data_IF_756675121324
#
_entry.id   IF_756675121324
#
_cell.length_a   1.000
_cell.length_b   1.000
_cell.length_c   1.000
_cell.angle_alpha   90.00
_cell.angle_beta   90.00
_cell.angle_gamma   90.00
#
_symmetry.space_group_name_H-M   'P 1'
#
loop_
_entity.id
_entity.type
_entity.pdbx_description
1 polymer ?
#
# COMPACT_ATOMS: atom_id res chain seq x y z
N UNK A 1 -1.89 -84.18 21.48
CA UNK A 1 -1.62 -83.52 20.10
C UNK A 1 -3.08 -83.15 19.50
N UNK A 2 -3.34 -82.11 19.01
CA UNK A 2 -4.40 -81.57 18.31
C UNK A 2 -4.43 -82.24 17.03
N UNK A 3 -5.21 -82.82 16.25
CA UNK A 3 -5.37 -83.35 14.94
C UNK A 3 -4.97 -82.36 13.82
N UNK A 4 -4.25 -82.74 13.20
CA UNK A 4 -3.88 -81.64 12.14
C UNK A 4 -5.45 -81.31 11.38
N UNK A 5 -5.70 -80.28 10.93
CA UNK A 5 -7.22 -79.29 10.60
C UNK A 5 -6.61 -80.01 8.96
N UNK A 6 -8.38 -80.68 8.87
CA UNK A 6 -8.97 -81.13 7.37
C UNK A 6 -8.41 -79.99 5.97
N UNK A 7 -8.64 -78.53 7.12
CA UNK A 7 -8.32 -77.41 5.84
C UNK A 7 -7.97 -76.55 6.60
N UNK A 8 -7.15 -75.77 6.28
CA UNK A 8 -6.54 -74.34 6.46
C UNK A 8 -6.85 -73.07 6.02
N UNK A 9 -6.25 -72.20 6.38
CA UNK A 9 -6.90 -70.48 6.13
C UNK A 9 -5.80 -70.06 6.30
N UNK A 10 -5.22 -69.09 5.01
CA UNK A 10 -4.22 -67.57 4.56
C UNK A 10 -4.99 -66.90 4.39
N UNK A 11 -4.90 -65.92 5.59
CA UNK A 11 -4.72 -64.57 5.21
C UNK A 11 -4.46 -64.22 3.78
N UNK A 12 -5.49 -63.60 2.82
CA UNK A 12 -4.71 -62.75 1.76
C UNK A 12 -4.63 -61.11 1.89
N UNK A 13 -5.55 -60.62 2.88
CA UNK A 13 -5.35 -59.33 3.05
C UNK A 13 -5.62 -59.10 4.62
N UNK A 14 -5.38 -57.71 5.28
CA UNK A 14 -5.68 -57.54 6.34
C UNK A 14 -7.03 -58.25 7.37
N UNK A 15 -6.70 -59.23 8.39
CA UNK A 15 -7.84 -59.41 8.97
C UNK A 15 -8.48 -58.80 10.02
N UNK A 16 -7.53 -57.66 10.89
CA UNK A 16 -7.89 -56.51 11.92
C UNK A 16 -7.79 -55.24 11.71
N UNK A 17 -9.77 -55.13 11.41
CA UNK A 17 -10.03 -53.96 10.66
C UNK A 17 -10.07 -52.58 11.77
N UNK A 18 -10.47 -51.23 11.87
CA UNK A 18 -11.29 -50.71 12.74
C UNK A 18 -11.73 -49.60 11.53
N UNK A 19 -13.72 -49.71 11.50
CA UNK A 19 -14.29 -49.13 10.55
C UNK A 19 -15.12 -48.35 11.44
N UNK A 20 -15.46 -47.15 10.42
CA UNK A 20 -16.40 -46.64 10.74
C UNK A 20 -18.11 -46.92 10.64
N UNK A 21 -19.17 -46.42 11.17
CA UNK A 21 -20.06 -46.78 11.16
C UNK A 21 -20.71 -46.81 9.22
N UNK A 22 -20.17 -46.13 7.83
CA UNK A 22 -20.27 -45.99 7.30
C UNK A 22 -18.89 -47.06 6.00
N UNK A 23 -17.98 -47.44 6.80
CA UNK A 23 -17.41 -47.44 5.57
C UNK A 23 -17.35 -49.57 5.83
N UNK A 24 -16.97 -49.65 4.01
CA UNK A 24 -17.56 -51.27 4.15
C UNK A 24 -15.96 -51.58 3.85
N UNK A 25 -15.49 -52.70 3.91
CA UNK A 25 -14.23 -53.47 3.39
C UNK A 25 -14.09 -54.67 3.10
N UNK A 26 -13.32 -55.51 2.27
CA UNK A 26 -13.09 -56.91 2.19
C UNK A 26 -12.34 -57.39 2.64
N UNK A 27 -11.98 -58.38 3.45
CA UNK A 27 -11.26 -59.82 3.81
C UNK A 27 -11.08 -61.37 3.35
N UNK A 28 -9.98 -61.19 2.81
CA UNK A 28 -10.08 -62.34 1.99
C UNK A 28 -9.18 -63.58 2.87
N UNK A 29 -9.64 -64.76 2.34
CA UNK A 29 -8.77 -65.93 2.99
C UNK A 29 -8.54 -67.10 1.86
N UNK A 30 -7.27 -67.52 1.91
CA UNK A 30 -7.14 -68.81 0.79
C UNK A 30 -7.37 -69.82 2.18
N UNK A 31 -8.45 -70.67 1.57
CA UNK A 31 -9.18 -71.75 2.27
C UNK A 31 -8.20 -72.89 1.08
N UNK A 32 -7.53 -74.03 2.25
CA UNK A 32 -7.07 -75.15 1.85
C UNK A 32 -6.72 -76.70 2.03
N UNK A 33 -7.91 -77.71 1.32
CA UNK A 33 -7.71 -78.39 1.70
C UNK A 33 -6.64 -79.60 1.91
N UNK A 34 -6.58 -80.14 3.08
CA UNK A 34 -5.25 -80.47 3.55
C UNK A 34 -4.94 -82.73 3.47
N UNK A 35 -6.50 -82.53 3.30
CA UNK A 35 -6.98 -84.35 3.15
C UNK A 35 -6.74 -84.64 1.70
N UNK A 36 -6.72 -86.22 1.95
CA UNK A 36 -6.79 -86.58 0.05
C UNK A 36 -8.12 -87.03 -0.18
N UNK A 37 -9.30 -86.40 0.80
CA UNK A 37 -10.51 -86.50 0.28
C UNK A 37 -11.39 -85.45 -0.30
N UNK A 38 -11.87 -85.33 -1.13
CA UNK A 38 -13.01 -83.51 -1.56
C UNK A 38 -13.82 -83.82 -0.51
N UNK A 39 -13.94 -82.55 -0.17
CA UNK A 39 -14.40 -82.04 1.08
C UNK A 39 -15.92 -81.07 0.30
N UNK A 40 -17.34 -81.22 0.82
CA UNK A 40 -18.00 -79.86 0.70
C UNK A 40 -18.12 -79.09 1.90
N UNK A 41 -18.02 -77.76 1.79
CA UNK A 41 -17.67 -77.15 2.78
C UNK A 41 -18.61 -75.97 2.55
N UNK A 42 -19.23 -75.24 3.76
CA UNK A 42 -20.03 -73.92 3.80
C UNK A 42 -19.35 -73.15 5.28
N UNK A 43 -19.26 -71.87 4.88
CA UNK A 43 -19.09 -71.08 5.30
C UNK A 43 -20.01 -70.76 6.80
N UNK A 44 -20.18 -70.50 8.14
CA UNK A 44 -20.50 -70.19 9.25
C UNK A 44 -21.16 -68.66 8.84
N UNK A 45 -22.46 -68.34 8.82
CA UNK A 45 -22.48 -66.88 8.72
C UNK A 45 -21.91 -65.76 9.84
N UNK A 46 -21.72 -64.80 9.29
CA UNK A 46 -21.32 -63.92 10.44
C UNK A 46 -22.34 -63.29 10.04
N UNK A 47 -23.03 -61.91 11.34
CA UNK A 47 -23.48 -61.01 11.16
C UNK A 47 -23.06 -59.65 10.63
N UNK A 48 -23.50 -59.17 9.62
CA UNK A 48 -22.56 -57.99 9.11
C UNK A 48 -21.75 -58.18 8.36
N UNK A 49 -21.14 -59.10 8.02
CA UNK A 49 -20.46 -60.25 6.88
C UNK A 49 -21.19 -60.49 5.81
N UNK A 50 -20.99 -60.15 4.24
CA UNK A 50 -21.34 -61.25 3.70
C UNK A 50 -20.22 -62.07 3.09
N UNK A 51 -20.65 -63.28 2.62
CA UNK A 51 -19.23 -63.95 1.44
C UNK A 51 -19.87 -63.51 0.03
N UNK A 52 -18.73 -62.99 -0.55
CA UNK A 52 -18.99 -62.87 -1.69
C UNK A 52 -18.92 -64.68 -2.48
N UNK A 53 -19.55 -64.76 -3.34
CA UNK A 53 -19.23 -66.47 -3.89
C UNK A 53 -19.66 -65.93 -5.19
N UNK A 54 -19.05 -65.08 -5.96
CA UNK A 54 -19.05 -64.93 -7.84
C UNK A 54 -17.44 -64.22 -7.94
N UNK A 55 -16.91 -65.41 -9.15
CA UNK A 55 -15.27 -65.04 -9.63
C UNK A 55 -14.75 -65.92 -9.75
N UNK A 56 -14.41 -66.00 -10.23
CA UNK A 56 -12.65 -66.87 -10.74
C UNK A 56 -12.26 -67.31 -9.72
N UNK A 57 -12.15 -68.60 -8.78
CA UNK A 57 -11.25 -68.80 -8.26
C UNK A 57 -11.89 -68.57 -6.69
N UNK A 58 -12.88 -67.75 -6.32
CA UNK A 58 -13.67 -67.61 -5.22
C UNK A 58 -14.73 -68.63 -4.70
N UNK A 59 -14.46 -69.10 -3.50
CA UNK A 59 -15.50 -70.09 -2.89
C UNK A 59 -16.68 -69.59 -2.81
N UNK A 60 -17.88 -70.64 -3.64
CA UNK A 60 -18.92 -70.33 -3.42
C UNK A 60 -19.43 -70.33 -1.73
N UNK A 61 -21.45 -70.57 -2.07
CA UNK A 61 -21.49 -70.53 -0.80
C UNK A 61 -21.88 -72.09 -0.28
N UNK A 62 -21.93 -72.90 -1.06
CA UNK A 62 -21.55 -73.99 -0.95
C UNK A 62 -20.18 -74.40 -2.13
N UNK A 63 -18.95 -74.88 -1.74
CA UNK A 63 -17.68 -75.33 -2.06
C UNK A 63 -17.28 -76.68 -1.92
N UNK A 64 -16.80 -77.42 -2.88
CA UNK A 64 -16.56 -78.64 -3.02
C UNK A 64 -14.52 -78.28 -3.23
N UNK A 65 -13.72 -78.52 -2.40
CA UNK A 65 -12.43 -78.66 -2.15
C UNK A 65 -11.76 -80.15 -2.93
N UNK A 66 -11.92 -80.77 -3.93
CA UNK A 66 -10.71 -81.63 -3.95
C UNK A 66 -9.66 -81.63 -3.40
N UNK A 67 -9.02 -82.85 -2.96
CA UNK A 67 -7.52 -82.90 -2.41
C UNK A 67 -6.64 -81.77 -2.57
N UNK A 68 -6.06 -81.07 -1.79
CA UNK A 68 -4.84 -80.18 -2.23
C UNK A 68 -5.37 -78.88 -2.82
N UNK A 69 -6.60 -78.97 -3.35
CA UNK A 69 -7.46 -77.61 -3.93
C UNK A 69 -7.69 -76.79 -2.95
N UNK A 70 -7.47 -75.42 -3.35
CA UNK A 70 -8.22 -74.34 -2.47
C UNK A 70 -9.07 -73.55 -3.34
N UNK A 71 -10.13 -72.63 -2.34
CA UNK A 71 -10.65 -71.02 -2.72
C UNK A 71 -10.10 -69.89 -2.09
N UNK A 72 -10.39 -69.29 -2.77
CA UNK A 72 -10.12 -67.68 -2.21
C UNK A 72 -11.44 -67.40 -1.45
N UNK A 73 -11.92 -67.50 -0.19
CA UNK A 73 -13.15 -66.95 0.58
C UNK A 73 -13.25 -65.58 1.01
N UNK A 74 -13.94 -65.30 0.08
CA UNK A 74 -13.84 -63.23 -0.10
C UNK A 74 -15.35 -63.30 1.30
N UNK A 75 -14.94 -62.05 1.70
CA UNK A 75 -15.46 -61.19 3.20
C UNK A 75 -16.11 -59.89 3.15
N UNK A 76 -17.22 -59.46 2.49
CA UNK A 76 -17.86 -58.07 2.76
C UNK A 76 -18.01 -57.52 3.82
N UNK A 77 -17.59 -56.81 4.76
CA UNK A 77 -17.75 -56.28 5.53
C UNK A 77 -18.43 -55.02 5.65
N UNK A 78 -19.67 -54.67 6.16
CA UNK A 78 -20.63 -53.40 6.23
C UNK A 78 -20.06 -53.12 7.46
N UNK A 79 -19.60 -52.21 7.86
CA UNK A 79 -19.34 -51.15 9.36
C UNK A 79 -20.83 -51.47 9.73
N UNK A 80 -22.22 -50.41 9.30
CA UNK A 80 -23.34 -50.20 9.56
C UNK A 80 -24.38 -51.80 10.22
N UNK A 81 -23.90 -52.73 9.97
CA UNK A 81 -24.55 -53.79 10.44
C UNK A 81 -23.71 -54.61 11.22
N UNK A 82 -22.24 -54.23 11.90
CA UNK A 82 -21.43 -54.52 13.00
C UNK A 82 -21.88 -53.89 14.30
N UNK A 83 -23.14 -54.62 14.99
CA UNK A 83 -23.18 -54.30 16.53
C UNK A 83 -22.71 -54.44 17.54
N UNK A 84 -21.84 -55.50 17.19
CA UNK A 84 -20.71 -56.02 18.30
C UNK A 84 -19.14 -56.64 17.46
N UNK A 85 -18.25 -56.52 18.17
CA UNK A 85 -17.00 -56.64 17.97
C UNK A 85 -16.58 -57.99 17.54
N UNK A 86 -16.59 -58.11 16.09
CA UNK A 86 -16.13 -59.43 16.00
C UNK A 86 -14.64 -59.89 16.19
N UNK A 87 -14.50 -60.64 16.83
CA UNK A 87 -13.11 -61.70 17.43
C UNK A 87 -12.55 -62.65 17.18
N UNK A 88 -13.72 -63.51 16.27
CA UNK A 88 -13.01 -64.53 16.30
C UNK A 88 -13.98 -65.20 14.26
N UNK A 89 -13.45 -66.35 13.96
CA UNK A 89 -14.01 -67.19 12.50
C UNK A 89 -12.84 -66.08 11.73
N UNK A 90 -13.44 -66.57 9.72
CA UNK A 90 -14.24 -66.96 9.77
C UNK A 90 -14.29 -68.70 9.77
N UNK A 91 -15.20 -69.16 10.22
CA UNK A 91 -14.97 -70.83 10.60
C UNK A 91 -15.56 -71.72 9.43
N UNK A 92 -15.07 -72.39 8.79
CA UNK A 92 -16.05 -73.17 7.69
C UNK A 92 -15.83 -74.66 8.27
N UNK A 93 -17.21 -75.53 7.74
CA UNK A 93 -17.79 -76.83 8.28
C UNK A 93 -17.91 -77.20 7.33
N UNK A 94 -17.65 -78.82 7.21
CA UNK A 94 -18.22 -79.82 6.35
C UNK A 94 -20.01 -80.48 6.71
N UNK A 95 -20.23 -79.86 5.32
CA UNK A 95 -21.50 -79.79 5.03
C UNK A 95 -22.49 -79.29 6.12
N UNK A 96 -21.75 -78.38 6.22
CA UNK A 96 -22.39 -77.12 7.21
C UNK A 96 -22.64 -77.60 8.70
N UNK A 97 -22.06 -78.64 9.02
CA UNK A 97 -22.04 -79.76 10.33
C UNK A 97 -21.84 -78.77 11.53
N UNK A 98 -22.01 -78.67 12.50
CA UNK A 98 -20.86 -77.38 13.83
C UNK A 98 -20.28 -78.84 14.05
N UNK A 99 -20.36 -80.01 14.08
CA UNK A 99 -19.23 -80.56 14.87
C UNK A 99 -17.83 -80.98 13.83
N UNK A 100 -17.55 -80.14 12.43
CA UNK A 100 -16.73 -80.75 11.76
C UNK A 100 -16.16 -79.28 11.02
N UNK A 101 -16.27 -78.27 12.25
CA UNK A 101 -15.76 -77.08 11.76
C UNK A 101 -14.23 -76.22 12.24
N UNK A 102 -13.38 -75.70 11.45
CA UNK A 102 -12.36 -75.12 11.65
C UNK A 102 -12.33 -73.53 10.77
N UNK A 103 -11.61 -73.07 11.67
CA UNK A 103 -11.08 -71.61 11.50
C UNK A 103 -9.72 -71.31 12.05
N UNK A 104 -9.29 -69.92 11.56
CA UNK A 104 -7.95 -69.76 11.43
C UNK A 104 -7.53 -69.94 12.69
N UNK A 105 -6.21 -69.97 12.43
CA UNK A 105 -5.37 -70.15 13.60
C UNK A 105 -5.59 -68.08 14.85
N UNK A 106 -5.44 -67.97 16.03
CA UNK A 106 -5.73 -67.18 16.53
C UNK A 106 -5.39 -65.54 16.36
N UNK A 107 -4.17 -65.66 15.61
CA UNK A 107 -3.48 -64.15 15.00
C UNK A 107 -3.94 -63.62 13.54
N UNK A 108 -4.79 -64.69 13.04
CA UNK A 108 -4.84 -64.61 11.72
C UNK A 108 -6.75 -64.93 11.76
N UNK A 109 -7.65 -64.55 12.98
CA UNK A 109 -8.84 -64.40 13.29
C UNK A 109 -9.22 -63.38 12.64
N UNK A 110 -10.35 -63.34 12.05
CA UNK A 110 -11.12 -61.77 11.69
C UNK A 110 -11.69 -61.27 13.15
N UNK A 111 -11.09 -59.43 13.19
CA UNK A 111 -10.73 -58.78 14.38
C UNK A 111 -11.68 -57.61 13.61
N UNK A 112 -12.75 -57.32 14.08
CA UNK A 112 -13.51 -55.98 13.44
C UNK A 112 -13.85 -55.04 14.54
N UNK A 113 -13.10 -54.28 14.81
CA UNK A 113 -13.62 -52.76 15.38
C UNK A 113 -14.54 -51.67 14.93
N UNK A 114 -15.67 -51.14 15.73
CA UNK A 114 -16.04 -50.01 15.28
C UNK A 114 -15.76 -49.18 16.05
N UNK A 115 -15.18 -47.96 15.07
CA UNK A 115 -15.12 -46.82 15.65
C UNK A 115 -16.09 -46.01 16.32
N UNK A 116 -16.26 -45.42 17.53
CA UNK A 116 -16.97 -44.25 18.29
C UNK A 116 -17.58 -43.65 17.07
N UNK A 117 -18.77 -43.22 16.60
CA UNK A 117 -19.12 -41.97 15.83
C UNK A 117 -18.25 -40.88 15.92
N UNK A 118 -17.78 -39.97 15.75
CA UNK A 118 -17.06 -38.71 16.15
C UNK A 118 -18.30 -37.49 16.16
N UNK A 119 -18.60 -36.98 17.42
CA UNK A 119 -19.79 -36.33 17.62
C UNK A 119 -19.39 -35.12 17.11
N UNK A 120 -18.40 -34.28 17.32
CA UNK A 120 -18.03 -32.92 17.47
C UNK A 120 -16.85 -33.33 15.96
N UNK A 121 -17.58 -31.90 15.27
CA UNK A 121 -16.49 -31.23 14.13
C UNK A 121 -15.65 -30.72 14.44
N UNK A 122 -13.78 -31.23 14.30
CA UNK A 122 -12.70 -29.61 13.49
C UNK A 122 -12.99 -28.55 12.77
N UNK A 123 -13.04 -27.75 13.24
CA UNK A 123 -13.34 -26.40 12.72
C UNK A 123 -11.74 -25.45 13.29
N UNK A 124 -11.18 -24.91 11.27
CA UNK A 124 -10.01 -23.82 11.79
C UNK A 124 -10.75 -22.43 10.81
N UNK A 125 -10.02 -21.51 11.14
CA UNK A 125 -10.16 -20.35 11.09
C UNK A 125 -8.94 -19.79 9.91
N UNK A 126 -9.56 -19.13 9.20
CA UNK A 126 -8.63 -18.41 8.01
C UNK A 126 -8.56 -17.14 7.94
N UNK A 127 -7.84 -15.94 7.27
CA UNK A 127 -7.66 -14.56 7.77
C UNK A 127 -7.64 -13.84 8.75
N UNK A 128 -6.94 -14.58 9.80
CA UNK A 128 -6.72 -14.00 11.13
C UNK A 128 -5.23 -13.37 11.53
N UNK A 129 -5.49 -12.54 11.84
CA UNK A 129 -6.25 -11.51 11.95
C UNK A 129 -6.82 -10.40 10.95
N UNK A 130 -7.65 -10.32 11.33
CA UNK A 130 -8.86 -9.68 10.17
C UNK A 130 -8.20 -8.34 10.41
N UNK A 131 -7.86 -7.42 9.97
CA UNK A 131 -7.37 -6.01 10.10
C UNK A 131 -8.53 -4.63 9.11
N UNK A 132 -9.77 -3.85 9.80
CA UNK A 132 -10.43 -3.31 9.12
C UNK A 132 -10.20 -1.35 9.55
N UNK A 133 -10.92 -1.04 8.42
CA UNK A 133 -11.13 0.39 8.96
C UNK A 133 -12.46 0.24 9.17
N UNK A 134 -12.77 0.88 10.27
CA UNK A 134 -13.87 1.69 11.20
C UNK A 134 -15.14 2.45 10.46
N UNK A 135 -15.99 1.45 10.19
CA UNK A 135 -17.24 1.59 8.74
C UNK A 135 -17.13 0.32 7.65
N UNK A 136 -16.09 0.04 7.87
CA UNK A 136 -16.02 -1.57 6.72
C UNK A 136 -16.22 -2.50 7.14
N UNK A 137 -16.32 -3.87 6.41
CA UNK A 137 -16.53 -5.03 6.49
C UNK A 137 -15.35 -6.08 6.26
N UNK A 138 -15.54 -7.19 6.54
CA UNK A 138 -14.10 -8.15 6.74
C UNK A 138 -14.90 -9.32 6.85
N UNK A 139 -14.28 -10.51 6.76
CA UNK A 139 -14.66 -11.58 6.16
C UNK A 139 -13.36 -12.89 7.11
N UNK A 140 -14.01 -13.41 8.06
CA UNK A 140 -13.11 -14.64 8.38
C UNK A 140 -14.10 -15.76 7.55
N UNK A 141 -13.16 -16.91 6.84
CA UNK A 141 -13.58 -17.77 6.47
C UNK A 141 -13.34 -19.06 7.46
N UNK A 142 -14.24 -19.96 7.98
CA UNK A 142 -14.20 -20.93 8.82
C UNK A 142 -14.42 -22.23 8.13
N UNK A 143 -13.66 -23.39 8.09
CA UNK A 143 -13.40 -24.61 7.22
C UNK A 143 -13.91 -26.00 8.73
N UNK A 144 -14.24 -26.84 7.75
CA UNK A 144 -14.69 -27.84 8.42
C UNK A 144 -13.93 -28.59 7.56
N UNK A 145 -12.65 -29.18 8.71
CA UNK A 145 -11.43 -30.30 8.86
C UNK A 145 -12.21 -31.50 9.18
N UNK A 146 -13.74 -31.47 9.09
CA UNK A 146 -13.99 -33.18 9.68
C UNK A 146 -14.08 -34.19 8.45
N UNK A 147 -13.78 -35.07 8.24
CA UNK A 147 -14.04 -36.73 7.27
C UNK A 147 -15.53 -36.67 6.91
N UNK A 148 -16.51 -36.49 8.69
CA UNK A 148 -17.70 -37.48 8.36
C UNK A 148 -18.70 -36.69 9.20
N UNK A 149 -18.56 -35.44 9.84
CA UNK A 149 -19.30 -34.58 11.10
C UNK A 149 -19.40 -33.04 10.01
N UNK A 150 -20.76 -33.43 9.62
CA UNK A 150 -21.06 -32.24 9.93
C UNK A 150 -21.27 -31.05 10.93
N UNK A 151 -20.80 -29.75 10.60
CA UNK A 151 -20.58 -28.66 11.89
C UNK A 151 -21.27 -27.57 11.90
N UNK A 152 -22.38 -27.35 12.79
CA UNK A 152 -23.61 -26.72 12.78
C UNK A 152 -23.16 -25.84 13.97
N UNK A 153 -24.37 -23.90 13.54
CA UNK A 153 -24.69 -23.48 14.23
C UNK A 153 -22.98 -22.39 15.15
N UNK A 154 -22.18 -22.60 14.21
CA UNK A 154 -20.97 -21.85 13.93
C UNK A 154 -21.59 -20.13 14.70
N UNK A 155 -20.93 -19.90 15.88
CA UNK A 155 -21.16 -18.36 16.24
C UNK A 155 -19.79 -17.98 16.87
N UNK A 156 -19.87 -16.33 16.49
CA UNK A 156 -18.62 -15.98 17.65
C UNK A 156 -19.54 -15.27 18.82
N UNK A 157 -18.64 -15.17 19.37
CA UNK A 157 -18.30 -14.75 21.23
C UNK A 157 -17.62 -13.78 21.68
N UNK A 158 -17.60 -12.52 21.25
CA UNK A 158 -17.35 -10.65 21.49
C UNK A 158 -17.62 -10.90 22.82
N UNK A 159 -17.79 -11.71 24.15
CA UNK A 159 -18.07 -11.42 25.35
C UNK A 159 -16.96 -11.21 26.42
N UNK A 160 -16.83 -10.06 27.19
CA UNK A 160 -15.55 -10.20 27.83
C UNK A 160 -14.10 -9.81 27.22
N UNK A 161 -14.44 -9.53 25.96
CA UNK A 161 -13.48 -9.43 24.83
C UNK A 161 -13.30 -7.90 24.74
N UNK A 162 -12.11 -7.25 24.21
CA UNK A 162 -11.82 -5.58 23.78
C UNK A 162 -12.58 -5.31 22.57
N UNK A 163 -13.16 -6.36 21.88
CA UNK A 163 -14.01 -5.82 20.67
C UNK A 163 -15.36 -5.77 21.01
N UNK A 164 -16.09 -6.57 22.51
CA UNK A 164 -17.36 -6.15 22.73
C UNK A 164 -17.88 -4.98 22.65
N UNK A 165 -18.77 -4.54 21.97
CA UNK A 165 -19.46 -3.55 21.58
C UNK A 165 -18.68 -2.58 20.41
N UNK A 166 -17.48 -3.12 20.13
CA UNK A 166 -16.61 -2.27 18.94
C UNK A 166 -16.71 -3.05 17.55
N UNK A 167 -17.51 -4.36 17.62
CA UNK A 167 -17.07 -5.51 16.34
C UNK A 167 -18.94 -6.14 16.52
N UNK A 168 -19.76 -5.66 15.56
CA UNK A 168 -21.29 -6.51 14.86
C UNK A 168 -20.57 -7.63 14.20
N UNK A 169 -21.02 -8.87 14.05
CA UNK A 169 -21.22 -9.90 13.34
C UNK A 169 -22.72 -9.34 12.74
N UNK A 170 -22.35 -8.98 11.08
CA UNK A 170 -23.37 -8.30 10.04
C UNK A 170 -23.82 -9.82 9.19
N UNK A 171 -23.36 -10.79 8.99
CA UNK A 171 -23.54 -11.91 7.82
C UNK A 171 -22.74 -13.45 8.32
N UNK A 172 -23.38 -14.37 8.70
CA UNK A 172 -23.29 -15.71 9.11
C UNK A 172 -24.07 -16.78 7.89
N UNK A 173 -23.09 -17.44 7.58
CA UNK A 173 -23.28 -18.87 6.39
C UNK A 173 -23.00 -20.18 7.10
N UNK A 174 -23.26 -20.14 8.22
CA UNK A 174 -21.93 -21.42 9.02
C UNK A 174 -23.07 -21.83 9.91
N UNK A 175 -24.32 -22.21 9.47
CA UNK A 175 -25.50 -22.76 10.22
C UNK A 175 -25.31 -24.10 9.93
N UNK A 176 -24.89 -24.53 8.70
CA UNK A 176 -24.26 -25.64 8.92
C UNK A 176 -23.37 -26.05 7.39
N UNK A 177 -22.30 -26.76 8.08
CA UNK A 177 -20.71 -26.83 7.07
C UNK A 177 -20.46 -27.87 7.32
N UNK A 178 -20.90 -28.83 5.86
CA UNK A 178 -20.72 -30.44 5.27
C UNK A 178 -19.52 -30.45 5.30
N UNK A 179 -18.51 -31.61 5.81
CA UNK A 179 -17.54 -31.90 5.60
C UNK A 179 -16.26 -31.56 4.24
N UNK A 180 -15.07 -31.40 4.89
CA UNK A 180 -14.30 -30.42 4.31
C UNK A 180 -14.65 -29.52 3.55
N UNK A 181 -15.66 -28.79 3.91
CA UNK A 181 -16.61 -27.40 3.11
C UNK A 181 -16.20 -26.09 4.36
N UNK A 182 -16.19 -25.43 3.90
CA UNK A 182 -15.95 -23.72 4.56
C UNK A 182 -17.43 -22.96 4.07
N UNK A 183 -17.30 -22.04 5.14
CA UNK A 183 -18.58 -21.10 5.23
C UNK A 183 -18.05 -19.82 5.85
N UNK A 184 -18.46 -18.92 5.49
CA UNK A 184 -17.98 -17.33 6.04
C UNK A 184 -18.76 -16.57 7.01
N UNK A 185 -17.75 -15.95 8.12
CA UNK A 185 -18.05 -15.09 9.15
C UNK A 185 -18.11 -13.35 8.72
N UNK A 186 -18.69 -12.35 8.05
CA UNK A 186 -18.74 -11.12 8.14
C UNK A 186 -19.20 -10.50 9.40
N UNK A 187 -17.72 -9.43 9.55
CA UNK A 187 -18.24 -8.66 10.26
C UNK A 187 -17.68 -7.15 10.23
N UNK A 188 -18.59 -6.04 11.26
CA UNK A 188 -18.32 -4.29 10.84
C UNK A 188 -17.58 -4.07 11.65
N UNK A 189 -16.72 -3.42 11.97
CA UNK A 189 -15.90 -2.39 12.72
C UNK A 189 -16.93 -0.94 13.35
N UNK A 190 -16.96 -1.11 14.29
CA UNK A 190 -17.79 0.02 14.62
C UNK A 190 -17.07 1.65 15.35
N UNK A 191 -15.49 1.29 15.96
CA UNK A 191 -14.66 2.09 16.62
C UNK A 191 -13.76 1.53 16.67
N UNK A 192 -12.48 2.39 16.36
CA UNK A 192 -10.78 1.86 16.77
C UNK A 192 -10.63 0.74 17.37
N UNK A 193 -9.67 -0.02 17.71
CA UNK A 193 -9.98 -1.20 18.58
C UNK A 193 -8.32 -1.72 18.17
N UNK A 194 -7.50 -1.71 19.24
CA UNK A 194 -5.96 -2.95 18.82
C UNK A 194 -6.29 -4.06 18.68
N UNK A 195 -5.82 -5.20 18.36
CA UNK A 195 -5.50 -6.44 18.32
C UNK A 195 -6.46 -7.12 19.23
N UNK A 196 -7.83 -7.55 19.24
CA UNK A 196 -8.49 -8.25 20.26
C UNK A 196 -8.84 -9.47 19.50
N UNK A 197 -8.37 -10.94 20.10
CA UNK A 197 -8.69 -11.83 20.41
C UNK A 197 -10.27 -12.60 21.04
N UNK A 198 -11.46 -13.02 19.87
CA UNK A 198 -12.48 -13.57 20.55
C UNK A 198 -12.56 -15.30 19.91
N UNK A 199 -13.88 -16.12 20.95
CA UNK A 199 -14.16 -17.44 20.37
C UNK A 199 -14.97 -17.55 19.64
N UNK A 200 -14.83 -18.71 18.42
CA UNK A 200 -15.65 -19.30 17.67
C UNK A 200 -15.92 -20.81 18.00
N UNK A 201 -17.64 -20.88 18.13
CA UNK A 201 -17.67 -22.16 18.21
C UNK A 201 -19.24 -22.57 17.95
N UNK A 202 -18.97 -23.68 17.30
CA UNK A 202 -20.74 -24.51 17.01
C UNK A 202 -21.02 -25.12 18.09
N UNK A 203 -22.00 -25.68 17.57
CA UNK A 203 -22.91 -26.76 19.16
C UNK A 203 -22.35 -27.66 18.81
N UNK A 204 -22.01 -28.60 18.04
CA UNK A 204 -20.84 -29.76 17.77
C UNK A 204 -19.44 -29.34 17.87
N UNK A 205 -18.81 -28.61 17.94
CA UNK A 205 -17.44 -28.35 17.34
C UNK A 205 -16.31 -28.07 18.64
N UNK A 206 -15.09 -28.13 18.24
CA UNK A 206 -14.00 -27.56 19.01
C UNK A 206 -14.27 -25.80 18.72
N UNK A 207 -13.55 -25.35 20.34
CA UNK A 207 -13.29 -23.89 20.13
C UNK A 207 -11.98 -23.49 18.95
N UNK A 208 -12.27 -22.36 18.39
CA UNK A 208 -11.33 -22.12 17.50
C UNK A 208 -11.13 -20.02 18.20
N UNK A 209 -10.11 -19.83 18.22
CA UNK A 209 -9.27 -18.39 18.14
C UNK A 209 -9.39 -17.20 16.76
N UNK A 210 -9.86 -16.17 17.15
CA UNK A 210 -9.59 -15.00 15.93
C UNK A 210 -9.39 -13.82 16.49
N UNK A 211 -8.66 -13.39 15.71
CA UNK A 211 -8.27 -11.94 16.06
C UNK A 211 -9.50 -10.74 14.89
N UNK A 212 -9.27 -9.54 15.10
CA UNK A 212 -9.85 -8.56 15.06
C UNK A 212 -9.23 -7.08 14.81
N UNK A 213 -8.88 -6.69 14.34
CA UNK A 213 -8.23 -5.28 14.52
C UNK A 213 -8.87 -3.96 13.56
N UNK A 214 -9.11 -2.92 14.03
CA UNK A 214 -10.07 -1.91 13.67
C UNK A 214 -9.37 -0.31 13.72
N UNK A 215 -8.71 -0.43 12.79
CA UNK A 215 -7.65 0.63 12.23
C UNK A 215 -8.96 1.96 12.29
N UNK A 216 -8.29 3.48 12.51
CA UNK A 216 -9.35 4.88 12.13
C UNK A 216 -8.60 4.97 10.83
N UNK A 217 -9.46 5.54 9.86
CA UNK A 217 -8.97 6.36 8.78
C UNK A 217 -8.00 7.81 8.86
N UNK A 218 -7.06 7.92 8.66
CA UNK A 218 -6.23 8.83 9.10
C UNK A 218 -6.94 10.27 8.97
N UNK A 219 -7.04 11.23 9.53
CA UNK A 219 -7.42 12.95 9.27
C UNK A 219 -6.48 13.65 9.56
N UNK A 220 -6.94 14.62 8.82
CA UNK A 220 -5.92 16.11 9.39
C UNK A 220 -6.46 16.87 9.56
N UNK A 221 -6.48 17.68 10.89
CA UNK A 221 -7.59 18.75 11.04
C UNK A 221 -6.95 19.94 10.78
N UNK A 222 -5.31 20.18 11.14
CA UNK A 222 -5.07 21.22 10.60
C UNK A 222 -3.63 21.63 10.00
N UNK A 223 -3.14 22.37 9.12
CA UNK A 223 -1.54 22.74 8.81
C UNK A 223 -1.02 23.97 9.44
N UNK A 224 0.11 24.20 10.30
CA UNK A 224 0.69 25.21 10.87
C UNK A 224 2.30 25.70 10.07
N UNK A 225 2.35 26.47 9.12
CA UNK A 225 1.50 28.06 8.92
C UNK A 225 0.80 27.24 7.73
N UNK A 226 -0.33 27.94 7.72
CA UNK A 226 -1.47 27.93 6.50
C UNK A 226 -1.10 29.05 5.44
N UNK A 227 0.28 28.82 5.19
CA UNK A 227 0.73 29.63 3.84
C UNK A 227 1.73 30.16 4.00
N UNK A 228 2.74 30.44 2.96
CA UNK A 228 3.84 30.08 2.53
C UNK A 228 4.20 31.11 0.87
N UNK A 229 5.11 30.83 0.63
CA UNK A 229 5.53 31.79 -0.76
C UNK A 229 5.61 30.55 -1.69
N UNK A 230 5.33 30.91 -3.11
CA UNK A 230 5.23 30.53 -4.28
C UNK A 230 6.29 29.45 -5.00
N UNK A 231 7.44 29.88 -4.25
CA UNK A 231 8.94 29.37 -4.99
C UNK A 231 9.16 28.00 -3.19
N UNK A 232 8.01 27.49 -2.52
CA UNK A 232 8.03 25.97 -1.56
C UNK A 232 8.94 27.11 -0.42
N UNK A 233 9.59 26.16 0.28
CA UNK A 233 10.32 25.70 1.11
C UNK A 233 10.02 26.32 2.58
N UNK A 234 8.96 26.69 2.64
CA UNK A 234 8.22 26.76 3.76
C UNK A 234 8.20 25.22 4.80
N UNK A 235 8.50 25.17 6.01
CA UNK A 235 8.37 24.14 6.73
C UNK A 235 7.02 24.39 7.35
N UNK A 236 6.64 22.87 7.42
CA UNK A 236 4.96 23.24 7.95
C UNK A 236 4.98 22.06 8.82
N UNK A 237 3.91 22.21 10.01
CA UNK A 237 3.56 20.96 11.11
C UNK A 237 1.95 20.41 10.62
N UNK A 238 1.71 19.03 10.06
CA UNK A 238 0.24 18.94 10.05
C UNK A 238 -0.16 18.20 11.27
N UNK A 239 -1.43 18.83 11.73
CA UNK A 239 -1.96 17.59 12.75
C UNK A 239 -3.06 17.27 12.30
N UNK A 240 -3.30 16.01 12.94
CA UNK A 240 -4.63 15.25 12.51
C UNK A 240 -4.62 13.90 13.57
N UNK A 241 -5.25 12.73 12.76
CA UNK A 241 -5.16 10.81 13.77
C UNK A 241 -4.97 10.07 12.81
N UNK A 242 -4.25 9.38 13.37
CA UNK A 242 -3.80 8.13 12.33
C UNK A 242 -2.91 8.64 11.41
N UNK A 243 -1.66 9.54 11.65
CA UNK A 243 -0.85 10.00 11.01
C UNK A 243 0.57 8.78 10.83
N UNK A 244 0.61 7.56 11.83
CA UNK A 244 1.99 6.85 11.93
C UNK A 244 2.13 6.33 10.62
N UNK A 245 1.34 6.14 9.77
CA UNK A 245 1.46 4.98 8.29
C UNK A 245 1.91 6.15 7.33
N UNK A 246 1.60 7.62 7.69
CA UNK A 246 1.90 8.47 6.20
C UNK A 246 3.16 7.97 5.35
N UNK A 247 3.11 7.94 4.21
CA UNK A 247 3.73 7.48 3.38
C UNK A 247 4.45 9.23 2.44
N UNK A 248 3.78 9.59 2.44
CA UNK A 248 3.68 11.08 1.49
C UNK A 248 2.96 12.17 1.63
N UNK A 249 3.46 13.21 1.51
CA UNK A 249 2.03 14.92 2.08
C UNK A 249 2.17 15.70 0.50
N UNK A 250 1.76 15.66 -0.40
CA UNK A 250 1.25 16.77 -1.14
C UNK A 250 -0.21 17.42 -1.12
N UNK A 251 0.30 18.98 -1.82
CA UNK A 251 -0.08 20.35 -2.39
C UNK A 251 -0.92 20.01 -3.64
N UNK A 252 -2.08 20.10 -3.50
CA UNK A 252 -2.56 19.96 -5.00
C UNK A 252 -2.04 19.00 -5.93
N UNK A 253 -1.84 17.70 -5.32
CA UNK A 253 -0.79 16.70 -5.98
C UNK A 253 0.53 16.92 -5.96
N UNK A 254 1.00 17.75 -6.05
CA UNK A 254 2.34 18.42 -6.01
C UNK A 254 3.19 17.97 -4.98
N UNK A 255 3.94 17.09 -4.82
CA UNK A 255 4.43 16.09 -3.59
C UNK A 255 5.72 17.35 -2.52
N UNK A 256 5.48 17.03 -1.35
CA UNK A 256 6.20 17.76 -0.37
C UNK A 256 7.58 17.44 0.00
N UNK A 257 8.23 17.47 0.38
CA UNK A 257 9.56 17.46 0.93
C UNK A 257 9.93 17.21 2.20
N UNK A 258 10.85 16.44 2.56
CA UNK A 258 11.41 16.37 3.89
C UNK A 258 10.17 15.92 4.78
N UNK A 259 9.35 14.85 4.44
CA UNK A 259 8.17 14.47 5.13
C UNK A 259 8.69 13.55 5.86
N UNK A 260 8.31 13.99 7.25
CA UNK A 260 8.38 12.84 8.38
C UNK A 260 7.61 12.97 9.59
N UNK A 261 7.64 11.97 9.99
CA UNK A 261 6.14 11.27 10.46
C UNK A 261 6.82 11.19 11.82
N UNK A 262 6.37 12.25 13.04
CA UNK A 262 6.40 12.38 14.63
C UNK A 262 5.65 11.50 15.32
N UNK A 263 4.79 11.76 15.35
CA UNK A 263 3.53 10.26 15.46
C UNK A 263 2.60 10.11 15.30
N UNK A 264 1.38 9.92 15.97
CA UNK A 264 -0.07 9.11 15.50
C UNK A 264 -0.91 10.43 14.68
N UNK A 265 -0.13 12.00 15.42
CA UNK A 265 -0.84 13.02 15.22
C UNK A 265 -0.03 13.90 14.44
N UNK A 266 1.03 13.81 14.11
CA UNK A 266 1.98 14.78 13.55
C UNK A 266 2.61 14.29 12.76
N UNK A 267 2.72 15.52 11.44
CA UNK A 267 3.59 15.06 10.34
C UNK A 267 4.37 16.55 10.45
N UNK A 268 5.63 16.63 9.87
CA UNK A 268 6.47 17.21 9.40
C UNK A 268 6.83 17.40 7.98
N UNK A 269 6.62 18.49 7.48
CA UNK A 269 7.79 18.69 5.98
C UNK A 269 7.80 20.15 5.37
N UNK A 270 8.38 19.95 3.93
CA UNK A 270 9.01 21.09 3.41
C UNK A 270 7.78 21.50 2.11
N UNK A 271 7.12 22.64 1.83
CA UNK A 271 6.07 22.96 0.91
C UNK A 271 6.74 22.49 -0.45
N UNK A 272 6.19 22.24 -1.75
CA UNK A 272 7.23 21.95 -2.54
C UNK A 272 6.87 23.90 -3.39
N UNK A 273 7.49 24.21 -4.56
CA UNK A 273 7.01 25.06 -5.44
C UNK A 273 5.31 25.03 -6.14
N UNK A 274 4.93 26.20 -5.85
CA UNK A 274 3.22 26.02 -6.53
C UNK A 274 2.71 27.43 -6.95
N UNK A 275 2.21 27.07 -7.45
CA UNK A 275 1.38 28.51 -7.56
C UNK A 275 0.21 29.32 -7.52
N UNK A 276 0.26 30.53 -7.21
CA UNK A 276 -0.61 31.19 -6.01
C UNK A 276 -2.06 31.17 -5.90
N UNK A 277 -2.38 30.66 -5.32
CA UNK A 277 -3.49 30.16 -4.65
C UNK A 277 -4.11 29.26 -3.25
N UNK A 278 -5.16 29.27 -2.75
CA UNK A 278 -5.56 27.93 -1.73
C UNK A 278 -5.52 26.68 -2.82
N UNK A 279 -4.81 25.48 -2.09
CA UNK A 279 -4.50 24.32 -2.40
C UNK A 279 -5.01 23.25 -1.12
N UNK A 280 -5.46 21.91 -1.52
CA UNK A 280 -5.83 20.79 -0.77
C UNK A 280 -4.65 20.32 -0.25
N UNK A 281 -4.43 19.88 0.51
CA UNK A 281 -3.39 19.24 1.49
C UNK A 281 -3.77 17.67 1.65
N UNK A 282 -3.30 16.64 0.99
CA UNK A 282 -3.41 15.74 1.42
C UNK A 282 -2.15 14.61 1.63
N UNK A 283 -2.56 13.85 2.95
CA UNK A 283 -1.14 12.92 3.10
C UNK A 283 -2.22 11.45 3.01
N UNK A 284 -0.84 10.72 2.18
CA UNK A 284 -1.11 9.40 1.86
C UNK A 284 -0.82 8.38 2.91
N UNK A 285 -1.40 7.63 3.44
CA UNK A 285 -1.17 6.25 4.26
C UNK A 285 -1.82 4.97 3.67
N UNK A 286 -0.78 4.08 4.03
CA UNK A 286 -1.59 2.46 3.33
C UNK A 286 -2.91 2.18 3.79
N UNK A 287 -3.97 2.77 4.45
CA UNK A 287 -5.14 2.29 4.51
C UNK A 287 -6.34 3.68 3.98
N UNK A 288 -5.50 4.14 3.02
CA UNK A 288 -6.30 5.19 2.38
C UNK A 288 -5.63 6.56 2.60
N UNK A 289 -5.93 7.64 2.20
CA UNK A 289 -5.98 9.29 1.99
C UNK A 289 -6.79 10.14 3.11
N UNK A 290 -6.17 11.12 3.82
CA UNK A 290 -5.94 12.25 4.29
C UNK A 290 -6.67 13.28 3.50
N UNK A 291 -7.42 14.15 3.47
CA UNK A 291 -7.51 15.52 2.87
C UNK A 291 -8.02 16.65 3.78
N UNK A 292 -7.33 17.62 3.83
CA UNK A 292 -7.57 19.46 3.98
C UNK A 292 -7.71 20.15 3.28
N UNK A 293 -9.32 20.03 2.77
CA UNK A 293 -9.50 20.49 1.64
C UNK A 293 -9.47 22.50 1.78
N UNK A 294 -9.01 23.27 0.91
CA UNK A 294 -8.43 24.47 0.80
C UNK A 294 -7.33 24.36 2.27
N UNK A 295 -6.43 23.68 2.79
CA UNK A 295 -5.64 23.58 3.68
C UNK A 295 -4.97 24.74 3.98
N UNK A 296 -3.82 24.88 2.88
CA UNK A 296 -2.94 25.89 2.47
C UNK A 296 -2.84 26.37 1.45
N UNK A 297 -2.45 27.92 1.63
CA UNK A 297 -2.15 28.91 0.86
C UNK A 297 -0.76 30.30 0.27
N UNK A 298 -0.52 29.61 -1.09
CA UNK A 298 0.65 30.12 -1.71
C UNK A 298 0.56 31.27 -2.11
N UNK A 299 1.04 32.05 -1.69
CA UNK A 299 1.39 34.00 -1.62
C UNK A 299 2.48 34.13 -2.91
N UNK A 300 1.98 35.18 -3.53
CA UNK A 300 3.86 35.77 -4.39
C UNK A 300 4.61 35.88 -2.82
N UNK A 301 5.75 36.27 -3.28
CA UNK A 301 6.43 37.46 -2.32
C UNK A 301 5.92 38.86 -2.74
N UNK A 302 6.10 39.89 -1.78
CA UNK A 302 5.48 40.83 -1.40
C UNK A 302 6.70 42.21 -1.44
N UNK A 303 6.59 42.93 -2.69
CA UNK A 303 7.23 44.40 -2.79
C UNK A 303 8.18 44.57 -1.01
N UNK A 304 9.44 44.53 -1.44
CA UNK A 304 10.25 44.81 -0.45
C UNK A 304 10.98 43.43 0.33
N UNK A 305 10.23 42.28 -0.22
CA UNK A 305 10.76 40.79 0.70
C UNK A 305 12.20 40.43 -0.06
N UNK A 306 13.23 39.79 0.56
CA UNK A 306 14.54 39.38 0.32
C UNK A 306 13.83 38.26 -0.40
N UNK A 307 14.67 37.64 -1.76
CA UNK A 307 14.09 36.49 -2.68
C UNK A 307 15.34 36.66 -3.75
N UNK A 308 15.24 35.06 -4.37
CA UNK A 308 15.84 35.08 -5.89
C UNK A 308 17.53 35.81 -5.72
N UNK A 309 18.24 36.45 -5.06
CA UNK A 309 19.49 36.97 -4.51
C UNK A 309 19.14 38.54 -4.66
N UNK A 310 18.24 39.17 -4.55
CA UNK A 310 17.48 40.40 -4.62
C UNK A 310 16.28 40.97 -3.79
N UNK A 311 15.58 41.80 -3.90
CA UNK A 311 14.73 42.50 -3.48
C UNK A 311 13.22 42.75 -4.37
N UNK A 312 12.42 41.91 -3.79
CA UNK A 312 11.04 42.83 -4.84
C UNK A 312 10.52 43.71 -5.11
N UNK A 313 10.53 44.01 -6.30
CA UNK A 313 11.08 45.89 -6.77
C UNK A 313 9.50 45.61 -7.17
N UNK A 314 8.35 45.13 -7.92
CA UNK A 314 7.79 45.62 -8.71
C UNK A 314 6.71 44.18 -8.54
N UNK A 315 5.36 44.44 -8.70
CA UNK A 315 4.61 43.25 -8.43
C UNK A 315 3.24 43.74 -9.27
N UNK A 316 3.19 43.73 -11.09
CA UNK A 316 2.51 44.36 -12.00
C UNK A 316 2.11 43.89 -13.34
N UNK A 317 1.89 41.81 -13.31
CA UNK A 317 2.25 41.20 -14.12
C UNK A 317 3.72 40.83 -14.69
N UNK A 318 3.54 40.44 -16.01
CA UNK A 318 5.09 39.45 -16.60
C UNK A 318 5.98 40.52 -16.65
N UNK A 319 6.04 42.02 -17.24
CA UNK A 319 7.02 42.44 -17.44
C UNK A 319 7.12 43.56 -15.83
N UNK A 320 6.30 43.38 -15.72
CA UNK A 320 6.69 44.44 -14.03
C UNK A 320 6.73 43.41 -12.73
N UNK A 321 7.29 41.86 -13.02
CA UNK A 321 7.32 41.63 -11.93
C UNK A 321 8.61 41.22 -11.52
N UNK A 322 9.48 42.21 -10.67
CA UNK A 322 10.83 42.20 -10.95
C UNK A 322 11.35 42.16 -9.75
N UNK A 323 12.62 41.49 -9.57
CA UNK A 323 13.69 41.43 -8.22
C UNK A 323 14.84 42.80 -8.81
N UNK A 324 14.87 43.48 -7.66
CA UNK A 324 16.27 44.44 -7.81
C UNK A 324 17.17 44.04 -7.27
N UNK A 325 18.48 44.41 -7.74
CA UNK A 325 19.80 44.42 -6.44
C UNK A 325 19.74 44.95 -5.42
N UNK A 326 19.74 44.37 -4.46
CA UNK A 326 19.87 45.13 -3.19
C UNK A 326 20.84 46.46 -3.10
N UNK A 327 21.46 46.76 -3.44
CA UNK A 327 22.75 48.11 -3.92
C UNK A 327 22.88 48.45 -5.31
N UNK A 328 23.07 49.29 -5.80
CA UNK A 328 23.37 50.41 -6.85
C UNK A 328 24.57 49.46 -7.29
N UNK A 329 24.34 49.07 -8.37
CA UNK A 329 25.19 47.98 -9.38
C UNK A 329 26.73 49.29 -9.84
N UNK A 330 26.25 50.29 -9.72
CA UNK A 330 27.23 51.44 -10.16
C UNK A 330 26.80 52.52 -9.74
N UNK A 331 27.86 53.66 -9.15
CA UNK A 331 27.33 54.67 -8.67
C UNK A 331 27.55 55.85 -9.73
N UNK A 332 28.42 55.42 -11.12
CA UNK A 332 28.00 56.09 -12.17
C UNK A 332 28.62 55.38 -13.30
N UNK A 333 27.76 55.66 -14.65
CA UNK A 333 27.94 54.25 -15.65
C UNK A 333 27.54 55.41 -17.21
N UNK A 334 28.34 54.97 -18.16
CA UNK A 334 27.90 55.56 -19.12
C UNK A 334 26.92 54.85 -19.78
N UNK A 335 25.45 55.21 -20.43
CA UNK A 335 24.71 53.98 -21.15
C UNK A 335 25.48 53.25 -22.25
N UNK A 336 26.18 53.81 -22.80
CA UNK A 336 27.01 53.43 -24.11
C UNK A 336 26.69 53.66 -25.25
N UNK A 337 27.67 53.94 -26.53
CA UNK A 337 27.43 53.90 -27.71
C UNK A 337 26.70 55.58 -28.43
N UNK A 338 27.31 56.17 -27.63
CA UNK A 338 27.03 57.69 -28.06
C UNK A 338 27.23 57.60 -29.13
N UNK A 339 26.16 58.22 -30.24
CA UNK A 339 26.04 58.66 -31.79
C UNK A 339 25.88 57.18 -32.49
N UNK A 340 25.09 56.03 -32.08
CA UNK A 340 25.29 54.43 -32.32
C UNK A 340 23.42 54.08 -32.60
N UNK A 341 23.08 53.83 -32.98
CA UNK A 341 21.33 53.68 -32.70
C UNK A 341 21.28 52.13 -32.86
N UNK A 342 20.43 51.57 -31.21
CA UNK A 342 20.73 50.44 -30.88
C UNK A 342 19.20 49.83 -31.39
N UNK A 343 18.26 50.38 -31.54
CA UNK A 343 17.10 49.79 -31.73
C UNK A 343 16.69 49.80 -30.23
N UNK A 344 16.93 49.88 -29.29
CA UNK A 344 16.58 49.50 -27.65
C UNK A 344 15.35 50.22 -27.41
N UNK A 345 14.28 50.37 -28.17
CA UNK A 345 13.15 51.72 -27.94
C UNK A 345 11.87 51.16 -26.99
N UNK A 346 11.99 50.13 -26.46
CA UNK A 346 11.08 49.64 -25.59
C UNK A 346 10.63 50.11 -24.51
N UNK A 347 9.72 50.22 -23.61
CA UNK A 347 9.21 51.07 -23.09
C UNK A 347 8.94 50.10 -21.43
N UNK A 348 8.48 48.73 -21.83
CA UNK A 348 8.43 47.70 -20.64
C UNK A 348 9.68 46.73 -20.67
N UNK A 349 9.83 46.49 -21.76
CA UNK A 349 10.92 45.07 -21.64
C UNK A 349 12.64 45.13 -21.62
N UNK A 350 12.98 45.59 -20.20
CA UNK A 350 14.29 45.97 -20.17
C UNK A 350 15.11 44.95 -20.76
N UNK A 351 14.85 43.49 -20.73
CA UNK A 351 15.82 42.24 -21.24
C UNK A 351 15.80 42.16 -22.67
N UNK A 352 14.28 42.71 -23.50
CA UNK A 352 15.07 42.82 -24.46
C UNK A 352 15.77 43.74 -25.05
N UNK A 353 15.73 44.83 -24.63
CA UNK A 353 16.41 45.93 -24.61
C UNK A 353 18.05 46.05 -24.19
N UNK A 354 18.09 45.39 -23.25
CA UNK A 354 19.60 45.05 -22.89
C UNK A 354 20.49 43.91 -23.74
N UNK A 355 19.58 42.90 -24.15
CA UNK A 355 20.34 42.20 -25.82
C UNK A 355 20.84 42.87 -26.82
N UNK A 356 19.25 43.67 -27.07
CA UNK A 356 19.98 44.62 -28.07
C UNK A 356 20.91 45.68 -28.03
N UNK A 357 20.93 46.35 -26.70
CA UNK A 357 22.15 46.98 -26.70
C UNK A 357 23.68 45.99 -27.20
N UNK A 358 23.33 45.42 -25.91
CA UNK A 358 24.71 44.29 -26.27
C UNK A 358 25.11 43.58 -27.47
N UNK A 359 24.19 43.53 -28.38
CA UNK A 359 24.02 42.77 -29.58
C UNK A 359 24.83 44.03 -30.54
N UNK A 360 24.42 45.19 -30.17
CA UNK A 360 25.29 46.32 -31.40
C UNK A 360 26.57 46.74 -30.76
N UNK A 361 26.67 47.08 -29.35
CA UNK A 361 27.60 47.17 -28.99
C UNK A 361 28.51 46.13 -28.57
N UNK A 362 28.59 45.21 -28.12
CA UNK A 362 29.32 44.01 -28.15
C UNK A 362 29.96 44.65 -27.20
N UNK A 363 31.43 44.42 -27.32
CA UNK A 363 32.43 44.58 -25.63
C UNK A 363 32.77 45.95 -25.74
N UNK A 364 32.60 47.15 -26.49
CA UNK A 364 32.65 48.95 -26.69
C UNK A 364 33.94 49.17 -26.88
N UNK A 365 34.74 48.57 -27.48
CA UNK A 365 36.01 48.84 -26.79
C UNK A 365 36.99 48.65 -25.54
N UNK A 366 36.17 47.59 -24.55
CA UNK A 366 36.66 47.32 -23.40
C UNK A 366 35.61 48.25 -22.51
N UNK A 367 35.14 49.42 -23.02
CA UNK A 367 34.82 50.11 -22.45
C UNK A 367 33.29 49.72 -21.26
N UNK A 368 33.17 49.18 -20.39
CA UNK A 368 32.05 49.50 -19.95
C UNK A 368 30.69 50.02 -19.22
N UNK A 369 29.69 49.67 -19.62
CA UNK A 369 28.43 50.20 -19.97
C UNK A 369 27.32 49.73 -19.41
N UNK A 370 25.85 50.56 -18.78
CA UNK A 370 25.41 50.22 -18.28
C UNK A 370 25.05 48.82 -17.85
N UNK A 371 24.30 48.78 -19.89
CA UNK A 371 23.50 47.50 -20.13
C UNK A 371 24.47 46.06 -19.71
N UNK A 372 25.79 46.15 -20.36
CA UNK A 372 26.32 44.84 -20.23
C UNK A 372 26.80 44.65 -18.66
N UNK A 373 26.77 46.02 -17.55
CA UNK A 373 26.84 45.78 -16.54
C UNK A 373 26.02 44.55 -16.06
N UNK A 374 24.39 45.37 -16.09
CA UNK A 374 23.54 44.46 -15.59
C UNK A 374 23.82 43.17 -16.28
N UNK A 375 24.14 42.87 -17.41
CA UNK A 375 24.14 41.49 -17.93
C UNK A 375 24.92 40.39 -17.44
N UNK A 376 26.28 41.04 -17.15
CA UNK A 376 27.83 40.24 -16.42
C UNK A 376 27.07 40.19 -14.96
N UNK A 377 26.18 40.95 -14.16
CA UNK A 377 25.74 40.68 -12.84
C UNK A 377 25.57 39.46 -12.16
N UNK A 378 25.59 39.17 -11.09
CA UNK A 378 25.76 37.89 -10.16
C UNK A 378 25.38 37.89 -9.32
N UNK A 379 24.74 37.20 -8.53
CA UNK A 379 24.21 36.73 -7.08
C UNK A 379 24.28 36.01 -6.75
N UNK A 380 24.98 35.18 -5.60
CA UNK A 380 24.19 33.95 -4.96
C UNK A 380 23.00 34.27 -4.14
N UNK A 381 22.83 32.86 -3.50
CA UNK A 381 21.66 33.04 -2.90
C UNK A 381 21.80 33.05 -1.49
N UNK A 382 23.08 33.78 -0.99
CA UNK A 382 24.09 34.04 0.18
C UNK A 382 23.93 35.51 0.14
N UNK A 383 23.94 36.29 -1.00
CA UNK A 383 24.30 37.58 -1.83
C UNK A 383 25.60 37.91 -1.91
N UNK A 384 26.29 36.59 -1.79
CA UNK A 384 28.36 36.94 -3.09
C UNK A 384 27.90 37.12 -4.02
N UNK A 385 29.02 38.15 -4.73
CA UNK A 385 29.31 39.01 -6.02
C UNK A 385 30.31 38.91 -6.06
N UNK A 386 31.07 37.79 -7.29
CA UNK A 386 30.44 37.01 -8.18
C UNK A 386 29.82 35.68 -7.57
N UNK A 387 29.51 34.74 -7.98
CA UNK A 387 28.39 33.62 -7.02
C UNK A 387 29.60 32.39 -6.64
N UNK A 388 29.25 32.14 -5.39
CA UNK A 388 30.56 30.71 -5.29
C UNK A 388 30.17 29.62 -5.49
N UNK A 389 30.73 28.50 -5.74
CA UNK A 389 30.52 27.67 -5.94
C UNK A 389 29.62 26.33 -4.48
N UNK A 390 28.28 25.95 -5.03
CA UNK A 390 27.64 25.32 -4.62
C UNK A 390 26.28 26.20 -3.79
N UNK A 391 26.42 27.37 -4.26
CA UNK A 391 24.95 28.43 -3.79
C UNK A 391 24.06 28.12 -5.07
N UNK A 392 22.79 28.30 -4.88
CA UNK A 392 22.20 28.87 -6.31
C UNK A 392 22.60 30.44 -6.69
N UNK A 393 23.39 29.98 -8.14
CA UNK A 393 23.77 31.41 -8.60
C UNK A 393 22.23 32.11 -9.61
N UNK A 394 22.47 33.38 -9.48
CA UNK A 394 21.24 34.22 -9.99
C UNK A 394 22.37 35.41 -11.20
N UNK A 395 21.81 35.05 -12.26
CA UNK A 395 22.97 35.45 -13.17
C UNK A 395 22.29 36.16 -14.72
N UNK A 396 21.38 36.17 -14.64
CA UNK A 396 20.39 36.53 -15.84
C UNK A 396 19.25 38.15 -15.40
N UNK A 397 20.35 38.81 -14.98
CA UNK A 397 20.18 40.46 -14.20
C UNK A 397 20.53 41.18 -16.13
N UNK A 398 19.10 42.49 -16.03
CA UNK A 398 19.21 43.44 -17.30
C UNK A 398 19.01 44.76 -16.56
N UNK A 399 19.13 45.90 -17.51
CA UNK A 399 18.93 46.98 -16.88
C UNK A 399 17.39 47.22 -17.45
N UNK A 400 16.99 48.24 -16.19
CA UNK A 400 15.01 48.25 -16.85
C UNK A 400 14.64 48.85 -17.79
N UNK A 401 14.11 49.00 -18.48
CA UNK A 401 13.58 49.68 -19.06
C UNK A 401 12.79 50.90 -18.42
N UNK A 402 12.16 52.10 -19.34
CA UNK A 402 11.83 53.18 -18.54
C UNK A 402 10.65 52.97 -17.28
N UNK A 403 9.72 52.10 -17.72
CA UNK A 403 8.56 51.98 -17.17
C UNK A 403 8.62 50.91 -15.71
N UNK A 404 9.18 50.01 -15.97
CA UNK A 404 10.43 49.22 -15.38
C UNK A 404 10.92 49.65 -14.07
N UNK A 405 11.77 51.00 -14.47
CA UNK A 405 12.26 51.80 -13.52
C UNK A 405 11.65 52.73 -13.08
N UNK A 406 10.46 53.05 -13.48
CA UNK A 406 9.33 54.21 -12.37
C UNK A 406 8.99 53.43 -12.01
N UNK A 407 8.47 51.47 -11.90
CA UNK A 407 8.17 51.61 -10.73
C UNK A 407 8.89 50.94 -10.03
N UNK A 408 10.17 50.53 -9.86
CA UNK A 408 11.39 50.54 -8.73
C UNK A 408 11.50 51.65 -8.37
N UNK A 409 10.82 53.26 -8.65
CA UNK A 409 10.97 54.61 -8.14
C UNK A 409 9.75 54.78 -7.09
N UNK A 410 8.22 54.02 -7.79
CA UNK A 410 7.26 54.13 -6.86
C UNK A 410 7.36 53.35 -5.44
N UNK A 411 8.04 51.75 -5.93
CA UNK A 411 8.39 51.22 -4.47
C UNK A 411 9.91 51.43 -4.05
N UNK A 412 10.41 52.32 -4.08
CA UNK A 412 12.00 52.95 -3.70
C UNK A 412 11.93 52.48 -2.09
N UNK A 413 10.98 53.09 -1.50
CA UNK A 413 10.91 52.99 -0.28
C UNK A 413 10.92 51.62 0.66
N UNK A 414 10.23 50.59 0.10
CA UNK A 414 10.53 48.97 0.32
C UNK A 414 11.48 48.52 -0.08
N UNK A 415 11.96 48.55 -1.33
CA UNK A 415 13.19 48.31 -2.15
C UNK A 415 14.55 48.41 -1.03
N UNK A 416 14.67 49.90 -1.17
CA UNK A 416 15.66 50.80 -0.27
C UNK A 416 17.01 50.80 -1.28
N UNK A 417 18.32 51.48 -0.29
CA UNK A 417 19.58 51.28 -1.33
C UNK A 417 19.70 52.76 -2.61
N UNK A 418 18.41 53.13 -2.63
CA UNK A 418 18.66 53.87 -3.91
C UNK A 418 19.54 55.41 -3.27
N UNK A 419 20.17 56.30 -4.31
CA UNK A 419 20.73 57.33 -4.13
C UNK A 419 19.65 58.30 -4.77
N UNK A 420 19.24 59.64 -4.13
CA UNK A 420 18.15 60.59 -4.81
C UNK A 420 19.18 61.29 -5.79
N UNK A 421 19.27 60.50 -6.90
CA UNK A 421 20.62 61.30 -7.94
C UNK A 421 19.43 59.84 -9.14
N UNK A 422 20.53 60.40 -10.49
CA UNK A 422 19.53 60.21 -11.73
C UNK A 422 20.15 58.68 -11.92
N UNK A 423 19.25 57.74 -12.75
CA UNK A 423 19.11 56.29 -12.62
C UNK A 423 19.01 56.03 -14.17
N UNK A 424 19.79 54.77 -14.99
CA UNK A 424 19.65 55.33 -16.31
C UNK A 424 18.79 53.68 -16.56
N UNK A 425 17.87 54.01 -17.31
CA UNK A 425 16.83 52.68 -18.28
C UNK A 425 17.68 52.32 -19.48
N UNK A 426 16.95 51.13 -19.58
CA UNK A 426 17.63 50.24 -21.18
C UNK A 426 16.90 50.77 -22.22
N UNK A 427 15.95 52.38 -22.02
CA UNK A 427 15.03 52.34 -22.94
C UNK A 427 16.20 53.65 -23.96
N UNK A 428 16.07 53.74 -25.07
CA UNK A 428 16.85 54.60 -26.03
C UNK A 428 16.24 55.39 -26.58
N UNK A 429 16.09 56.85 -26.56
CA UNK A 429 15.16 57.54 -26.93
C UNK A 429 15.76 58.28 -28.56
N UNK A 430 16.80 58.12 -28.92
CA UNK A 430 17.57 58.49 -29.93
C UNK A 430 19.17 58.07 -29.93
N UNK A 431 19.71 58.06 -31.09
CA UNK A 431 21.24 57.64 -31.52
C UNK A 431 22.34 58.04 -30.20
N UNK A 432 22.03 59.72 -29.63
CA UNK A 432 22.90 60.02 -28.84
C UNK A 432 22.19 60.36 -27.60
N UNK A 433 21.45 59.88 -27.42
CA UNK A 433 20.65 60.44 -25.66
C UNK A 433 19.73 58.99 -25.19
N UNK A 434 19.69 58.58 -24.45
CA UNK A 434 18.89 57.48 -23.39
C UNK A 434 17.73 57.95 -22.50
N UNK A 435 16.95 57.69 -22.14
CA UNK A 435 16.13 58.19 -21.22
C UNK A 435 16.77 57.57 -19.54
N UNK A 436 16.17 58.40 -18.57
CA UNK A 436 16.37 58.53 -17.18
C UNK A 436 15.66 58.67 -16.23
N UNK A 437 15.57 58.26 -14.91
CA UNK A 437 14.65 58.06 -14.07
C UNK A 437 15.31 59.10 -12.62
N UNK A 438 15.06 60.00 -12.20
CA UNK A 438 15.74 61.06 -11.29
C UNK A 438 14.93 60.64 -10.15
N UNK A 439 15.99 59.49 -8.94
CA UNK A 439 14.93 59.16 -7.75
C UNK A 439 15.19 59.80 -6.65
N UNK A 440 15.42 61.09 -7.20
CA UNK A 440 15.12 62.35 -6.06
C UNK A 440 13.79 63.01 -6.13
N UNK A 441 13.25 62.83 -7.53
CA UNK A 441 11.74 63.33 -7.45
C UNK A 441 10.75 62.81 -8.51
N UNK A 442 11.27 61.63 -9.10
CA UNK A 442 10.78 60.85 -9.76
C UNK A 442 10.49 61.46 -11.58
N UNK A 443 11.41 62.40 -11.98
CA UNK A 443 11.15 62.95 -13.12
C UNK A 443 11.96 61.85 -14.51
N UNK A 444 11.23 61.87 -15.63
CA UNK A 444 11.85 61.26 -16.72
C UNK A 444 12.12 62.14 -17.36
N UNK A 445 13.35 61.93 -17.83
CA UNK A 445 13.75 62.69 -18.86
C UNK A 445 15.00 62.15 -19.86
N UNK A 446 16.06 62.75 -20.74
CA UNK A 446 16.73 62.18 -21.38
C UNK A 446 18.10 62.62 -21.40
N UNK A 447 19.47 62.05 -21.53
CA UNK A 447 20.52 62.47 -21.49
C UNK A 447 21.22 61.79 -22.30
N UNK A 448 22.35 62.34 -22.47
CA UNK A 448 23.75 61.76 -23.46
C UNK A 448 23.79 60.48 -23.23
N UNK A 449 24.41 59.81 -23.72
CA UNK A 449 24.38 58.56 -23.58
C UNK A 449 25.90 58.24 -23.11
N UNK A 450 27.02 59.03 -22.95
CA UNK A 450 28.09 59.38 -22.99
C UNK A 450 28.48 59.78 -21.28
N UNK A 451 27.09 60.83 -20.67
CA UNK A 451 26.89 61.06 -19.53
C UNK A 451 27.42 60.43 -18.57
N UNK A 452 28.58 59.96 -17.67
CA UNK A 452 29.01 58.94 -16.66
C UNK A 452 28.60 59.15 -15.14
N UNK A 453 27.57 60.23 -14.36
CA UNK A 453 27.13 60.55 -13.64
C UNK A 453 25.69 59.84 -13.24
N UNK A 454 25.23 59.08 -13.97
CA UNK A 454 24.19 58.25 -13.60
C UNK A 454 24.04 56.88 -12.66
N UNK A 455 23.59 56.26 -12.32
CA UNK A 455 23.84 55.26 -11.35
C UNK A 455 22.91 54.13 -12.41
N UNK A 456 23.32 52.56 -12.07
CA UNK A 456 22.56 51.68 -12.33
C UNK A 456 22.05 50.80 -11.44
N UNK A 457 20.74 50.78 -11.44
CA UNK A 457 20.18 49.18 -10.63
C UNK A 457 19.88 48.64 -11.24
N UNK A 458 20.28 47.23 -11.61
CA UNK A 458 19.71 45.97 -12.11
C UNK A 458 18.36 45.52 -11.64
N UNK A 459 18.25 45.01 -12.35
CA UNK A 459 16.95 43.96 -12.23
C UNK A 459 16.54 42.62 -13.06
N UNK A 460 15.77 41.73 -12.67
CA UNK A 460 15.69 40.22 -13.30
C UNK A 460 14.46 39.82 -13.22
N UNK A 461 13.60 39.23 -13.96
CA UNK A 461 12.09 39.02 -13.40
C UNK A 461 12.31 37.73 -12.46
N UNK A 462 10.64 38.21 -11.49
CA UNK A 462 10.37 36.92 -10.52
C UNK A 462 9.58 36.17 -10.90
N UNK A 463 10.62 35.00 -10.88
CA UNK A 463 9.75 33.83 -11.67
C UNK A 463 9.23 32.66 -10.36
N UNK A 464 8.22 32.23 -10.94
CA UNK A 464 7.22 31.76 -9.92
C UNK A 464 7.76 30.31 -9.18
#
# INVERSE_FOLDING_TARGET
>A
MAGIPLWTFKPLTPTALSLSANDTAIVQYLVTNQSSRPHTLNMVPIRGITQLTTGLGVCGSSFVLSAHASCTLSLQINGSLITQQVTNGPSVCQSGSPNQCYQPNPADTLRITIKPAATDALISVSNSPLSLLAGENGVLIIHNNSLEVSATNIVSNFSGTALEGKVIETGNTCASVLPGKNCTLTYTGLQPALPGSFSIKGSNTNTVYAAIEIKSAATISSINPNSGLTNGGTGFVLTGSGLLGVTGVSFDGVPATYVNVVNSMTVTGVTPAHAAGTVDVTALTANGTATLNNGYTFVPPAIGEATQGGIVACSGGPQLNLIAAVTDNSPGMNWGGDGIPTGATNFLNGTANTETIISVLGANGGNPYAALLCSNFEVDSQGNTPCEPGNACYNDWFLPALFQLNCLYSNQVAIGGFSAVPYWTSTEFNPAFAYRVNFANGDNLFAGKDTSGYRVRCVRNLMP
#
